data_IF_237378585464
#
_entry.id   IF_237378585464
#
_cell.length_a   1.000
_cell.length_b   1.000
_cell.length_c   1.000
_cell.angle_alpha   90.00
_cell.angle_beta   90.00
_cell.angle_gamma   90.00
#
_symmetry.space_group_name_H-M   'P 1'
#
loop_
_entity.id
_entity.type
_entity.pdbx_description
1 polymer ?
#
# COMPACT_ATOMS: atom_id res chain seq x y z
N UNK A 1 3.92 -36.29 -9.20
CA UNK A 1 4.20 -35.55 -8.30
C UNK A 1 5.51 -34.42 -9.49
N UNK A 2 4.78 -33.46 -9.45
CA UNK A 2 5.18 -32.74 -10.56
C UNK A 2 6.48 -32.31 -9.43
N UNK A 3 7.55 -32.05 -10.05
CA UNK A 3 9.21 -31.57 -9.18
C UNK A 3 8.92 -29.63 -9.22
N UNK A 4 9.14 -29.03 -7.71
CA UNK A 4 9.13 -27.39 -8.14
C UNK A 4 9.41 -27.29 -9.23
N UNK A 5 8.79 -25.89 -9.84
CA UNK A 5 9.02 -25.09 -11.17
C UNK A 5 10.59 -24.54 -10.59
N UNK A 6 11.62 -24.67 -12.33
CA UNK A 6 12.55 -23.88 -11.95
C UNK A 6 12.02 -22.64 -12.29
N UNK A 7 12.10 -21.55 -11.10
CA UNK A 7 12.12 -20.20 -11.37
C UNK A 7 12.77 -19.39 -12.15
N UNK A 8 12.58 -18.31 -12.39
CA UNK A 8 13.53 -17.29 -13.57
C UNK A 8 14.31 -16.34 -12.63
N UNK A 9 15.84 -15.60 -13.28
CA UNK A 9 16.44 -15.11 -12.52
C UNK A 9 15.81 -14.12 -11.66
N UNK A 10 14.54 -13.31 -12.24
CA UNK A 10 14.16 -12.20 -12.06
C UNK A 10 12.94 -12.59 -10.31
N UNK A 11 12.62 -14.08 -10.79
CA UNK A 11 11.93 -14.44 -9.68
C UNK A 11 12.40 -14.73 -8.35
N UNK A 12 13.59 -15.47 -8.40
CA UNK A 12 14.91 -15.52 -7.87
C UNK A 12 15.21 -14.52 -6.83
N UNK A 13 15.37 -12.91 -7.69
CA UNK A 13 16.27 -12.00 -7.04
C UNK A 13 14.91 -11.87 -6.55
N UNK A 14 13.63 -11.02 -6.91
CA UNK A 14 12.26 -11.18 -6.11
C UNK A 14 12.03 -11.70 -4.93
N UNK A 15 12.49 -12.95 -4.56
CA UNK A 15 12.30 -13.92 -3.73
C UNK A 15 13.49 -13.96 -2.64
N UNK A 16 14.29 -13.66 -2.97
CA UNK A 16 15.86 -13.18 -1.87
C UNK A 16 15.49 -12.12 -1.28
N UNK A 17 15.30 -10.90 -2.21
CA UNK A 17 15.08 -9.73 -1.51
C UNK A 17 13.63 -9.69 -0.40
N UNK A 18 12.31 -10.07 -0.95
CA UNK A 18 11.24 -10.54 0.03
C UNK A 18 11.54 -11.34 1.58
N UNK A 19 12.64 -11.94 0.94
CA UNK A 19 13.26 -13.17 2.23
C UNK A 19 14.17 -12.41 3.09
N UNK A 20 15.38 -11.35 2.53
CA UNK A 20 15.72 -10.52 3.37
C UNK A 20 15.16 -9.47 4.50
N UNK A 21 14.05 -8.95 3.17
CA UNK A 21 13.57 -7.77 4.04
C UNK A 21 12.62 -8.67 5.62
N UNK A 22 12.39 -9.61 4.98
CA UNK A 22 11.58 -10.47 6.21
C UNK A 22 12.50 -10.86 7.59
N UNK A 23 13.74 -11.13 7.19
CA UNK A 23 15.13 -11.55 7.93
C UNK A 23 15.30 -10.41 8.33
N UNK A 24 16.06 -9.20 8.07
CA UNK A 24 16.03 -8.21 8.39
C UNK A 24 14.91 -6.94 9.49
N UNK A 25 13.86 -7.41 9.23
CA UNK A 25 12.32 -7.14 10.49
C UNK A 25 11.81 -7.90 11.08
N UNK A 26 12.97 -9.09 11.14
CA UNK A 26 11.55 -10.04 11.86
C UNK A 26 10.69 -10.54 12.23
N UNK A 27 10.23 -10.34 10.56
CA UNK A 27 8.91 -11.08 10.68
C UNK A 27 8.47 -12.57 10.53
N UNK A 28 9.45 -13.23 10.34
CA UNK A 28 9.37 -14.85 10.12
C UNK A 28 8.68 -15.44 9.23
N UNK A 29 8.28 -16.36 9.34
CA UNK A 29 7.27 -17.03 8.03
C UNK A 29 5.83 -17.01 8.01
N UNK A 30 5.34 -16.39 9.04
CA UNK A 30 3.66 -16.07 9.41
C UNK A 30 3.18 -15.30 8.88
N UNK A 31 2.04 -15.03 8.53
CA UNK A 31 0.90 -14.08 7.64
C UNK A 31 1.56 -12.83 8.42
N UNK A 32 1.70 -11.73 7.56
CA UNK A 32 1.60 -10.11 8.33
C UNK A 32 0.21 -9.42 8.55
N UNK A 33 0.34 -8.35 9.49
CA UNK A 33 -1.05 -7.99 9.89
C UNK A 33 -0.84 -7.11 8.77
N UNK A 34 -0.85 -5.28 9.59
CA UNK A 34 -1.16 -4.25 9.56
C UNK A 34 -0.50 -3.86 8.31
N UNK A 35 0.10 -4.19 7.23
CA UNK A 35 0.68 -3.60 6.09
C UNK A 35 1.11 -2.40 6.30
N UNK A 36 0.24 -1.69 6.16
CA UNK A 36 0.49 0.00 6.39
C UNK A 36 2.00 0.43 7.62
N UNK A 37 1.20 0.46 8.91
CA UNK A 37 1.84 -0.01 9.74
C UNK A 37 3.55 -0.44 9.96
N UNK A 38 3.65 -1.72 9.06
CA UNK A 38 4.45 -2.26 9.00
C UNK A 38 6.02 -1.69 8.01
N UNK A 39 5.32 -0.97 7.06
CA UNK A 39 6.18 -0.37 5.97
C UNK A 39 6.41 0.72 6.36
N UNK A 40 5.64 1.56 7.33
CA UNK A 40 5.87 2.50 7.99
C UNK A 40 6.86 2.59 8.92
N UNK A 41 7.26 1.81 9.73
CA UNK A 41 7.87 1.74 10.76
C UNK A 41 9.26 0.87 10.46
N UNK A 42 9.36 0.32 9.54
CA UNK A 42 10.42 -0.31 9.51
C UNK A 42 11.42 0.03 8.06
N UNK A 43 10.62 1.15 7.08
CA UNK A 43 11.20 1.47 6.33
C UNK A 43 11.38 3.38 6.54
N UNK A 44 10.61 3.23 7.48
CA UNK A 44 9.83 4.94 7.69
C UNK A 44 9.14 5.85 6.02
N UNK A 45 8.99 5.24 5.73
CA UNK A 45 8.18 5.45 4.28
C UNK A 45 7.13 6.36 4.90
N UNK A 46 6.24 6.85 4.36
CA UNK A 46 5.38 7.35 4.73
C UNK A 46 4.09 6.97 3.58
N UNK A 47 2.63 6.12 4.09
CA UNK A 47 1.67 5.51 3.30
C UNK A 47 0.52 5.94 3.73
N UNK A 48 0.08 6.58 2.73
CA UNK A 48 -1.51 6.94 2.09
C UNK A 48 -2.56 5.84 1.46
N UNK A 49 -3.45 6.03 2.03
CA UNK A 49 -4.32 5.33 1.45
C UNK A 49 -5.48 6.20 1.04
N UNK A 50 -6.18 6.50 -0.18
CA UNK A 50 -6.85 7.45 -0.53
C UNK A 50 -7.72 6.77 -1.53
N UNK A 51 -9.24 7.65 -1.80
CA UNK A 51 -9.85 7.18 -3.18
C UNK A 51 -8.84 7.80 -4.66
N UNK A 52 -8.96 6.77 -5.30
CA UNK A 52 -7.86 6.85 -6.74
C UNK A 52 -8.88 6.82 -7.84
N UNK A 53 -8.57 6.99 -9.21
CA UNK A 53 -9.11 7.05 -10.51
C UNK A 53 -9.07 5.45 -10.32
N UNK A 54 -10.44 4.55 -11.45
CA UNK A 54 -10.75 3.42 -11.49
C UNK A 54 -9.00 2.45 -11.67
N UNK A 55 -8.34 3.16 -12.58
CA UNK A 55 -6.74 2.82 -13.10
C UNK A 55 -5.83 2.75 -12.40
N UNK A 56 -6.20 3.78 -11.51
CA UNK A 56 -4.51 3.84 -10.03
C UNK A 56 -4.17 2.87 -9.19
N UNK A 57 -3.56 2.02 -9.30
CA UNK A 57 -3.35 1.22 -8.09
C UNK A 57 -2.85 1.21 -7.04
N UNK A 58 -1.87 1.71 -7.30
CA UNK A 58 -0.54 2.65 -6.38
C UNK A 58 0.35 3.05 -6.67
N UNK A 59 1.40 3.93 -6.44
CA UNK A 59 2.10 4.77 -6.20
C UNK A 59 3.29 4.96 -5.33
N UNK A 60 4.46 5.04 -5.66
CA UNK A 60 5.52 5.14 -5.31
C UNK A 60 6.52 6.03 -5.86
N UNK A 61 6.93 7.17 -4.95
CA UNK A 61 6.90 8.83 -5.39
C UNK A 61 8.43 9.36 -4.27
N UNK A 62 9.45 9.55 -4.79
CA UNK A 62 10.12 10.22 -3.67
C UNK A 62 10.11 11.94 -4.26
N UNK A 63 9.71 12.87 -2.97
CA UNK A 63 9.71 13.81 -3.20
C UNK A 63 11.08 14.46 -3.59
N UNK A 64 11.50 14.91 -4.40
CA UNK A 64 12.37 15.38 -5.23
C UNK A 64 13.05 17.16 -4.11
N UNK A 65 12.65 17.67 -2.91
CA UNK A 65 13.03 18.70 -2.22
C UNK A 65 13.46 18.20 -1.29
N UNK A 66 12.75 17.10 -0.84
CA UNK A 66 12.73 16.81 0.63
C UNK A 66 13.10 15.45 1.06
N UNK A 67 13.42 14.81 -0.25
CA UNK A 67 14.39 13.51 -0.14
C UNK A 67 13.31 12.15 0.63
N UNK A 68 12.08 12.74 0.91
CA UNK A 68 11.17 12.07 1.32
C UNK A 68 10.45 10.82 0.03
N UNK A 69 10.45 9.50 0.77
CA UNK A 69 9.54 8.48 0.30
C UNK A 69 7.99 8.64 0.84
N UNK A 70 7.19 8.48 -0.34
CA UNK A 70 5.93 7.64 -0.22
C UNK A 70 5.52 6.77 -0.98
N UNK A 71 4.49 5.98 -0.77
CA UNK A 71 3.90 4.86 -1.10
C UNK A 71 2.35 5.41 -1.17
N UNK A 72 1.53 5.40 -2.13
CA UNK A 72 -0.10 5.71 -2.11
C UNK A 72 -0.55 4.45 -2.73
N UNK A 73 -1.48 3.91 -2.35
CA UNK A 73 -2.77 3.15 -2.40
C UNK A 73 -3.84 3.53 -2.62
N UNK A 74 -4.88 3.30 -3.47
CA UNK A 74 -6.35 3.14 -3.31
C UNK A 74 -6.79 2.54 -2.10
N UNK A 75 -7.86 3.14 -1.83
CA UNK A 75 -8.95 2.28 -0.44
C UNK A 75 -9.67 1.34 -1.71
N UNK A 76 -10.38 0.48 -1.31
CA UNK A 76 -10.81 -0.53 -2.34
C UNK A 76 -11.54 -1.61 -0.98
N UNK A 77 -12.53 -2.13 -1.73
CA UNK A 77 -13.37 -3.40 -1.36
C UNK A 77 -13.02 -4.72 -1.34
N UNK A 78 -11.41 -4.70 -2.01
CA UNK A 78 -10.70 -6.05 -2.52
C UNK A 78 -9.51 -5.56 -1.79
N UNK A 79 -10.08 -6.35 -0.02
CA UNK A 79 -8.50 -6.42 0.76
C UNK A 79 -7.34 -6.88 0.45
N UNK A 80 -7.54 -8.20 -0.41
CA UNK A 80 -6.06 -8.79 -1.07
C UNK A 80 -5.24 -8.19 -1.91
N UNK A 81 -5.92 -7.22 -2.65
CA UNK A 81 -5.79 -6.43 -3.91
C UNK A 81 -5.07 -5.14 -3.31
N UNK A 82 -5.30 -4.31 -2.32
CA UNK A 82 -5.01 -3.48 -2.06
C UNK A 82 -3.82 -3.82 -0.88
N UNK A 83 -3.47 -5.60 -0.46
CA UNK A 83 -2.05 -5.69 0.52
C UNK A 83 -1.24 -6.28 -0.66
N UNK A 84 -1.47 -6.49 -2.20
CA UNK A 84 -0.73 -7.02 -3.30
C UNK A 84 -0.12 -5.79 -3.74
N UNK A 85 -1.09 -4.75 -3.59
CA UNK A 85 -0.41 -3.43 -4.07
C UNK A 85 0.42 -2.29 -3.05
N UNK A 86 0.15 -2.53 -2.08
CA UNK A 86 1.16 -2.03 -1.21
C UNK A 86 2.77 -3.13 -1.19
N UNK A 87 2.37 -4.63 -1.08
CA UNK A 87 3.94 -4.93 -1.47
C UNK A 87 4.37 -5.08 -2.58
N UNK A 88 3.98 -4.68 -3.64
CA UNK A 88 4.27 -4.24 -5.07
C UNK A 88 5.03 -3.09 -5.45
N UNK A 89 4.34 -2.20 -4.77
CA UNK A 89 5.07 -0.58 -4.57
C UNK A 89 6.06 -0.64 -3.30
N UNK A 90 6.19 -1.26 -1.88
CA UNK A 90 6.97 -1.64 -1.56
C UNK A 90 8.30 -2.53 -2.03
N UNK A 91 7.96 -2.88 -3.25
CA UNK A 91 9.13 -3.47 -3.92
C UNK A 91 9.90 -2.93 -4.93
N UNK A 92 8.91 -1.94 -5.66
CA UNK A 92 9.44 -0.42 -6.65
C UNK A 92 10.47 0.21 -5.68
N UNK A 93 9.96 0.04 -4.61
CA UNK A 93 11.22 0.90 -3.51
C UNK A 93 12.25 0.10 -3.22
N UNK A 94 12.18 -1.19 -2.83
CA UNK A 94 13.67 -1.85 -2.57
C UNK A 94 14.34 -2.67 -3.70
N UNK A 95 13.94 -2.40 -4.88
CA UNK A 95 14.60 -2.26 -6.28
C UNK A 95 15.05 -1.12 -6.29
N UNK A 96 14.88 0.09 -6.08
CA UNK A 96 15.04 1.52 -7.05
C UNK A 96 14.31 1.63 -8.45
N UNK A 97 13.23 0.86 -8.56
CA UNK A 97 12.35 0.48 -9.91
C UNK A 97 11.17 1.82 -9.81
N UNK A 98 11.30 2.71 -9.23
CA UNK A 98 10.15 3.87 -8.84
C UNK A 98 10.52 4.75 -10.22
N UNK A 99 9.12 5.83 -10.19
CA UNK A 99 9.39 6.43 -11.51
C UNK A 99 9.82 7.85 -10.77
N UNK A 100 10.93 8.70 -11.74
CA UNK A 100 11.16 9.65 -11.69
C UNK A 100 10.02 10.71 -12.44
N UNK A 101 8.65 10.68 -12.12
CA UNK A 101 7.86 11.33 -12.70
C UNK A 101 6.85 10.27 -14.19
N UNK A 102 5.71 10.71 -14.16
CA UNK A 102 4.23 10.19 -14.25
C UNK A 102 4.35 9.72 -16.03
N UNK A 103 5.15 9.78 -16.90
CA UNK A 103 4.86 9.13 -18.18
C UNK A 103 5.67 7.77 -18.84
N UNK A 104 6.08 7.70 -18.17
CA UNK A 104 7.05 5.98 -18.54
C UNK A 104 6.67 5.34 -17.55
N UNK A 105 6.40 4.09 -18.70
CA UNK A 105 5.65 2.78 -18.08
C UNK A 105 6.92 2.19 -18.23
N UNK A 106 7.70 1.97 -17.09
CA UNK A 106 8.90 1.05 -16.86
C UNK A 106 8.77 -0.43 -17.37
N UNK A 107 9.82 -0.81 -17.90
CA UNK A 107 10.03 -2.02 -18.17
C UNK A 107 9.40 -3.08 -17.78
N UNK A 108 8.66 -3.96 -18.74
CA UNK A 108 7.97 -4.60 -17.69
C UNK A 108 8.62 -5.79 -16.94
N UNK A 109 9.74 -5.99 -17.11
CA UNK A 109 10.45 -6.45 -16.42
C UNK A 109 10.40 -5.92 -14.67
N UNK A 110 10.37 -4.83 -14.42
CA UNK A 110 10.30 -4.17 -13.31
C UNK A 110 8.87 -5.00 -12.54
N UNK A 111 7.71 -4.42 -13.18
CA UNK A 111 6.57 -5.14 -12.49
C UNK A 111 6.86 -6.28 -12.53
N UNK A 112 7.18 -7.41 -13.30
CA UNK A 112 7.09 -8.86 -12.98
C UNK A 112 8.05 -9.09 -11.77
N UNK A 113 8.91 -8.20 -11.72
CA UNK A 113 9.95 -8.47 -10.41
C UNK A 113 9.04 -7.93 -9.24
N UNK A 114 8.54 -6.63 -9.46
CA UNK A 114 7.92 -6.09 -8.41
C UNK A 114 6.30 -6.67 -7.64
N UNK A 115 6.00 -7.74 -8.88
CA UNK A 115 4.67 -8.70 -8.65
C UNK A 115 5.38 -10.28 -8.06
N UNK A 116 6.48 -10.48 -8.40
CA UNK A 116 7.19 -11.54 -7.71
C UNK A 116 7.71 -11.26 -6.29
N UNK A 117 7.82 -10.20 -6.18
CA UNK A 117 8.01 -9.60 -4.89
C UNK A 117 7.34 -9.68 -3.64
N UNK A 118 6.20 -8.81 -4.37
CA UNK A 118 4.77 -9.17 -3.41
C UNK A 118 4.07 -10.26 -3.01
N UNK A 119 4.24 -11.00 -3.63
CA UNK A 119 3.98 -12.91 -3.66
C UNK A 119 4.82 -13.46 -2.73
N UNK A 120 6.13 -13.15 -2.84
CA UNK A 120 7.04 -13.63 -1.96
C UNK A 120 7.06 -13.49 -0.73
N UNK A 121 6.52 -12.02 -0.36
CA UNK A 121 6.59 -10.90 0.55
C UNK A 121 5.39 -11.34 1.42
N UNK A 122 4.32 -11.63 0.93
CA UNK A 122 3.04 -11.64 1.51
C UNK A 122 2.64 -13.48 1.75
N UNK A 123 3.58 -14.54 1.11
CA UNK A 123 3.00 -15.76 1.21
C UNK A 123 4.55 -16.51 1.09
N UNK A 124 5.80 -16.45 2.28
CA UNK A 124 6.96 -16.70 2.17
C UNK A 124 6.78 -18.36 2.18
N UNK A 125 7.69 -19.25 1.08
CA UNK A 125 7.50 -20.62 0.98
C UNK A 125 7.74 -21.60 1.84
N UNK A 126 8.38 -20.58 3.02
CA UNK A 126 8.49 -21.73 4.46
C UNK A 126 6.90 -21.96 5.25
N UNK A 127 6.43 -20.30 5.16
CA UNK A 127 5.08 -20.46 5.61
C UNK A 127 3.99 -20.91 4.77
N UNK A 128 4.12 -21.07 3.53
CA UNK A 128 3.23 -22.03 2.65
C UNK A 128 3.53 -23.34 2.91
N UNK A 129 4.72 -24.31 2.98
CA UNK A 129 4.73 -25.58 3.62
C UNK A 129 4.60 -26.17 4.93
N UNK A 130 4.87 -24.92 5.77
CA UNK A 130 4.43 -25.65 6.82
C UNK A 130 2.60 -25.61 7.10
N UNK A 131 1.76 -24.36 6.35
CA UNK A 131 0.65 -24.65 6.10
C UNK A 131 -0.22 -25.98 5.30
N UNK A 132 0.49 -26.51 4.64
CA UNK A 132 -0.16 -27.45 3.31
C UNK A 132 0.79 -28.57 3.75
N UNK A 133 1.93 -28.75 4.53
CA UNK A 133 2.31 -30.01 5.06
C UNK A 133 1.06 -30.70 6.07
N UNK A 134 0.90 -32.36 5.29
CA UNK A 134 1.05 -33.18 6.31
C UNK A 134 -1.15 -33.00 5.85
N UNK A 135 -1.70 -32.47 4.87
CA UNK A 135 -3.16 -32.05 4.34
C UNK A 135 -3.13 -32.58 2.85
N UNK A 136 -4.07 -33.54 2.46
CA UNK A 136 -3.94 -33.49 0.97
C UNK A 136 -4.14 -32.14 0.20
N UNK A 137 -3.15 -32.09 -0.53
CA UNK A 137 -3.02 -30.81 -1.16
C UNK A 137 -4.26 -30.17 -1.84
N UNK A 138 -4.83 -31.17 -2.88
CA UNK A 138 -5.44 -30.83 -4.23
C UNK A 138 -6.77 -30.17 -4.30
N UNK A 139 -7.46 -30.14 -2.67
CA UNK A 139 -8.60 -29.44 -3.05
C UNK A 139 -8.99 -27.52 -2.65
N UNK A 140 -9.74 -27.57 -3.27
CA UNK A 140 -9.91 -25.95 -3.31
C UNK A 140 -9.91 -25.54 -1.45
N UNK A 141 -10.47 -26.22 -0.61
CA UNK A 141 -10.55 -26.08 0.80
C UNK A 141 -8.95 -25.73 1.08
N UNK A 142 -7.77 -26.44 0.41
CA UNK A 142 -6.09 -25.86 1.07
C UNK A 142 -6.05 -24.15 0.57
N UNK A 143 -6.42 -24.39 -1.02
CA UNK A 143 -6.32 -23.44 -1.47
C UNK A 143 -7.40 -21.61 -0.68
N UNK A 144 -8.34 -21.66 -0.27
CA UNK A 144 -9.18 -21.41 1.15
C UNK A 144 -8.19 -21.12 2.22
N UNK A 145 -7.78 -22.41 2.54
CA UNK A 145 -6.52 -22.44 3.88
C UNK A 145 -5.41 -21.26 3.58
N UNK A 146 -4.78 -21.30 2.91
CA UNK A 146 -3.71 -20.05 1.91
C UNK A 146 -4.39 -19.25 2.18
N UNK A 147 -5.38 -18.48 1.08
CA UNK A 147 -5.48 -17.20 1.12
C UNK A 147 -6.08 -16.59 2.51
N UNK A 148 -7.10 -17.32 3.21
CA UNK A 148 -7.22 -16.80 4.64
C UNK A 148 -6.32 -16.51 5.83
N UNK A 149 -5.09 -17.49 5.78
CA UNK A 149 -4.27 -17.34 6.49
C UNK A 149 -3.31 -16.05 6.28
N UNK A 150 -2.86 -15.76 5.35
CA UNK A 150 -2.23 -15.75 4.86
C UNK A 150 -2.22 -13.87 4.00
N UNK A 151 -3.75 -14.24 3.79
CA UNK A 151 -4.65 -12.61 3.24
C UNK A 151 -3.99 -12.11 1.70
N UNK A 152 -4.27 -13.19 0.89
CA UNK A 152 -3.12 -13.04 -0.55
C UNK A 152 -4.55 -13.28 -1.44
N UNK A 153 -4.24 -13.17 -2.51
CA UNK A 153 -5.20 -13.40 -3.79
C UNK A 153 -5.43 -14.97 -4.10
N UNK A 154 -6.26 -15.60 -4.62
CA UNK A 154 -6.14 -17.20 -5.05
C UNK A 154 -5.58 -17.45 -6.35
N UNK A 155 -5.00 -16.12 -7.20
CA UNK A 155 -3.73 -16.05 -7.98
C UNK A 155 -2.64 -15.90 -7.21
N UNK A 156 -2.17 -15.41 -6.31
CA UNK A 156 -1.02 -15.13 -5.59
C UNK A 156 -0.70 -16.47 -4.68
N UNK A 157 -1.90 -17.27 -4.22
CA UNK A 157 -1.80 -18.55 -3.36
C UNK A 157 -1.92 -19.51 -4.23
N UNK A 158 -2.22 -19.68 -6.23
CA UNK A 158 -2.34 -20.74 -6.78
C UNK A 158 -0.76 -20.83 -7.17
N UNK A 159 -0.10 -19.62 -7.79
CA UNK A 159 0.98 -19.34 -8.23
C UNK A 159 1.84 -20.02 -7.51
N UNK A 160 2.24 -19.50 -6.09
CA UNK A 160 3.18 -20.03 -4.96
C UNK A 160 3.06 -21.90 -4.45
N UNK A 161 1.42 -21.82 -4.65
CA UNK A 161 1.36 -23.34 -4.43
C UNK A 161 2.51 -24.16 -5.36
N UNK A 162 1.53 -23.79 -6.84
CA UNK A 162 2.29 -24.71 -8.08
C UNK A 162 3.73 -24.59 -8.33
N UNK A 163 4.44 -23.48 -7.98
CA UNK A 163 5.61 -23.06 -7.55
C UNK A 163 6.52 -24.57 -6.65
N UNK A 164 5.91 -24.18 -5.57
CA UNK A 164 6.19 -25.43 -4.53
C UNK A 164 5.74 -27.08 -4.86
N UNK A 165 5.49 -27.24 -6.24
CA UNK A 165 4.94 -28.55 -6.23
C UNK A 165 3.78 -28.89 -6.00
N UNK A 166 3.10 -28.07 -4.40
CA UNK A 166 1.89 -28.53 -4.22
C UNK A 166 0.02 -28.77 -4.95
N UNK A 167 0.84 -28.28 -6.09
CA UNK A 167 -0.40 -28.21 -6.92
C UNK A 167 0.02 -28.58 -8.70
N UNK A 168 -0.53 -28.78 -9.88
CA UNK A 168 -0.12 -28.74 -11.31
C UNK A 168 -0.24 -27.57 -11.82
N UNK A 169 0.33 -26.98 -12.67
CA UNK A 169 0.49 -26.31 -13.61
C UNK A 169 -1.30 -26.03 -14.17
N UNK A 170 -1.84 -27.05 -14.68
CA UNK A 170 -3.54 -27.21 -14.93
C UNK A 170 -4.09 -26.61 -13.90
N UNK A 171 -3.91 -27.10 -12.49
CA UNK A 171 -4.80 -26.65 -11.60
C UNK A 171 -4.32 -25.03 -10.87
N UNK A 172 -3.47 -25.21 -11.07
CA UNK A 172 -3.59 -23.07 -11.14
C UNK A 172 -4.24 -22.45 -11.89
N UNK A 173 -4.03 -22.73 -12.78
CA UNK A 173 -4.84 -22.15 -14.46
C UNK A 173 -6.27 -22.36 -13.88
N UNK A 174 -6.77 -23.55 -13.46
CA UNK A 174 -8.31 -23.81 -12.98
C UNK A 174 -8.67 -22.87 -12.12
N UNK A 175 -7.87 -22.73 -10.81
CA UNK A 175 -7.59 -22.11 -9.61
C UNK A 175 -7.89 -20.50 -9.85
N UNK A 176 -7.33 -19.97 -10.75
CA UNK A 176 -7.05 -18.68 -11.02
C UNK A 176 -8.15 -18.12 -11.68
N UNK A 177 -8.82 -18.92 -12.82
CA UNK A 177 -9.92 -18.52 -13.20
C UNK A 177 -11.51 -19.02 -12.42
N UNK A 178 -11.79 -20.13 -11.80
CA UNK A 178 -12.43 -20.62 -10.87
C UNK A 178 -12.60 -19.41 -9.85
N UNK A 179 -11.96 -18.90 -8.56
CA UNK A 179 -11.91 -18.65 -7.64
C UNK A 179 -11.57 -17.17 -7.30
N UNK A 180 -12.55 -16.53 -6.45
CA UNK A 180 -12.15 -15.35 -6.02
C UNK A 180 -12.04 -15.49 -4.33
N UNK A 181 -11.53 -14.56 -3.88
CA UNK A 181 -11.52 -14.08 -2.62
C UNK A 181 -12.58 -14.64 -1.85
N UNK A 182 -13.92 -13.36 -2.16
CA UNK A 182 -15.06 -13.69 -1.91
C UNK A 182 -15.83 -14.93 -1.90
N UNK A 183 -15.68 -15.48 -3.29
CA UNK A 183 -16.42 -16.90 -3.53
C UNK A 183 -15.37 -18.09 -2.33
N UNK A 184 -14.27 -17.88 -2.36
CA UNK A 184 -13.92 -18.88 -1.27
C UNK A 184 -14.50 -18.25 -0.05
N UNK A 185 -14.70 -17.66 0.99
CA UNK A 185 -14.76 -16.73 1.60
C UNK A 185 -16.29 -17.27 2.27
N UNK A 186 -17.11 -17.20 1.24
CA UNK A 186 -18.78 -17.88 1.09
C UNK A 186 -18.44 -19.26 1.90
N UNK A 187 -17.61 -19.75 0.35
CA UNK A 187 -17.98 -21.52 0.28
C UNK A 187 -17.08 -22.27 1.18
N UNK A 188 -16.70 -22.05 2.20
CA UNK A 188 -15.52 -21.90 3.56
C UNK A 188 -15.39 -21.55 4.76
N UNK A 189 -16.99 -20.45 5.21
CA UNK A 189 -17.78 -20.46 5.83
C UNK A 189 -16.56 -19.25 6.67
N UNK A 190 -15.80 -18.15 5.78
CA UNK A 190 -14.61 -17.27 6.56
C UNK A 190 -15.20 -15.58 6.28
N UNK A 191 -16.77 -15.73 5.41
CA UNK A 191 -17.58 -14.42 5.04
C UNK A 191 -17.31 -13.10 5.49
N UNK A 192 -17.61 -13.20 6.97
CA UNK A 192 -18.22 -12.22 7.76
C UNK A 192 -16.05 -11.70 8.04
N UNK A 193 -15.38 -12.31 7.89
CA UNK A 193 -13.92 -11.69 8.33
C UNK A 193 -13.50 -11.48 6.62
N UNK A 194 -13.99 -11.91 6.08
CA UNK A 194 -13.41 -10.93 3.99
C UNK A 194 -14.00 -9.78 4.25
N UNK A 195 -15.86 -9.52 5.16
CA UNK A 195 -16.27 -8.02 5.16
C UNK A 195 -15.53 -7.37 5.96
N UNK A 196 -15.50 -8.24 6.95
CA UNK A 196 -14.49 -7.02 8.16
C UNK A 196 -12.97 -6.25 7.26
N UNK A 197 -12.02 -7.24 6.88
CA UNK A 197 -11.09 -7.12 5.92
C UNK A 197 -11.76 -5.82 4.72
N UNK A 198 -12.73 -5.68 4.14
CA UNK A 198 -12.88 -5.23 2.74
C UNK A 198 -13.69 -3.80 3.29
N UNK A 199 -13.88 -3.72 4.25
CA UNK A 199 -14.48 -2.49 5.72
C UNK A 199 -13.17 -1.48 5.54
N UNK A 200 -12.11 -2.15 6.13
CA UNK A 200 -10.78 -1.63 6.79
C UNK A 200 -10.31 -1.72 5.40
N UNK A 201 -10.21 -2.22 4.41
CA UNK A 201 -9.12 -1.73 2.99
C UNK A 201 -9.98 -0.50 2.72
N UNK A 202 -11.23 -0.15 2.53
CA UNK A 202 -12.03 0.46 2.04
C UNK A 202 -11.75 1.91 2.85
N UNK A 203 -11.15 2.11 3.80
CA UNK A 203 -10.85 3.49 4.62
C UNK A 203 -10.09 4.22 4.12
N UNK A 204 -9.65 5.47 3.88
CA UNK A 204 -8.41 6.50 3.78
C UNK A 204 -7.85 6.60 5.36
N UNK A 205 -6.71 6.27 4.75
CA UNK A 205 -5.69 6.19 6.29
C UNK A 205 -4.63 7.22 5.81
N UNK A 206 -3.98 8.47 6.27
CA UNK A 206 -3.14 9.53 6.13
C UNK A 206 -1.56 8.79 7.42
N UNK A 207 -0.61 8.96 6.48
CA UNK A 207 0.51 8.44 7.07
C UNK A 207 0.69 9.00 8.50
N UNK A 208 1.04 8.02 9.39
CA UNK A 208 0.79 8.13 11.26
C UNK A 208 1.73 9.28 11.68
N UNK A 209 2.87 9.58 10.86
CA UNK A 209 3.81 10.85 11.45
C UNK A 209 3.56 12.02 10.61
N UNK A 210 2.97 11.81 9.47
CA UNK A 210 2.20 13.55 9.29
C UNK A 210 1.16 13.72 10.36
N UNK A 211 0.13 12.76 10.24
CA UNK A 211 -0.64 12.75 11.55
C UNK A 211 -0.56 13.39 13.26
N UNK A 212 0.46 12.54 13.49
CA UNK A 212 1.13 13.29 14.52
C UNK A 212 2.37 14.39 14.74
N UNK A 213 2.12 14.92 14.01
CA UNK A 213 3.15 16.24 13.53
C UNK A 213 1.91 17.08 13.26
N UNK A 214 1.39 16.90 12.75
CA UNK A 214 -0.10 17.85 12.42
C UNK A 214 -0.99 18.13 14.15
N UNK A 215 -1.34 17.01 14.23
CA UNK A 215 -1.76 16.95 16.00
C UNK A 215 -0.98 17.82 16.77
N UNK A 216 0.75 17.62 16.71
CA UNK A 216 1.53 18.55 17.38
C UNK A 216 1.46 20.30 17.22
N UNK A 217 1.20 20.33 15.67
CA UNK A 217 0.73 21.88 15.29
C UNK A 217 -0.55 22.20 16.21
N UNK A 218 -1.66 21.19 15.91
CA UNK A 218 -2.57 21.97 16.20
C UNK A 218 -2.33 21.84 18.01
N UNK A 219 -2.05 21.45 19.00
CA UNK A 219 -1.66 21.79 20.25
C UNK A 219 -1.31 22.84 20.42
N UNK A 220 -0.15 23.63 19.40
CA UNK A 220 0.81 24.95 19.64
C UNK A 220 0.03 25.63 19.06
N UNK A 221 -1.75 25.28 18.37
CA UNK A 221 -2.45 26.67 18.22
C UNK A 221 -1.76 27.06 16.63
N UNK A 222 -0.95 26.64 15.60
CA UNK A 222 -0.37 26.89 14.45
C UNK A 222 -1.34 26.04 13.29
N UNK A 223 -1.68 24.84 13.89
CA UNK A 223 -2.42 24.03 12.88
C UNK A 223 -4.04 24.09 13.19
N UNK A 224 -5.14 24.57 12.36
CA UNK A 224 -6.70 24.65 12.67
C UNK A 224 -7.25 23.04 12.63
N UNK A 225 -7.89 22.79 13.96
CA UNK A 225 -9.00 21.62 13.59
C UNK A 225 -9.66 20.85 12.47
N UNK A 226 -9.50 22.32 11.71
CA UNK A 226 -10.43 21.68 9.78
C UNK A 226 -9.13 21.59 9.05
N UNK A 227 -7.67 21.90 9.86
CA UNK A 227 -6.70 21.40 8.44
C UNK A 227 -6.32 19.82 8.82
N UNK A 228 -6.69 19.38 10.27
CA UNK A 228 -6.95 18.41 11.08
C UNK A 228 -7.95 17.20 10.60
N UNK A 229 -9.21 17.63 10.18
CA UNK A 229 -9.64 17.34 10.05
C UNK A 229 -10.19 16.70 8.18
N UNK A 230 -9.61 17.61 7.69
CA UNK A 230 -9.18 16.90 6.57
C UNK A 230 -7.93 15.80 6.13
N UNK A 231 -7.24 16.08 6.38
CA UNK A 231 -5.84 14.82 6.69
C UNK A 231 -6.45 13.57 6.91
N UNK A 232 -7.54 13.66 8.10
CA UNK A 232 -8.17 12.56 8.79
C UNK A 232 -9.19 12.04 7.95
N UNK A 233 -9.43 12.83 6.71
CA UNK A 233 -10.86 12.74 6.33
C UNK A 233 -12.42 12.06 7.17
N UNK A 234 -11.94 13.13 8.05
CA UNK A 234 -13.31 13.33 9.30
C UNK A 234 -14.16 14.73 9.04
N UNK A 235 -15.10 14.88 9.33
CA UNK A 235 -15.76 16.14 9.82
C UNK A 235 -15.26 16.56 11.04
N UNK A 236 -15.28 17.93 10.88
CA UNK A 236 -14.91 19.04 12.02
C UNK A 236 -15.25 18.20 13.14
N UNK A 237 -16.84 18.58 13.22
CA UNK A 237 -17.03 18.15 14.74
C UNK A 237 -17.01 16.76 15.32
N UNK A 238 -16.75 15.66 14.50
CA UNK A 238 -16.42 14.42 14.64
C UNK A 238 -14.61 14.77 15.55
N UNK A 239 -14.32 15.14 14.35
CA UNK A 239 -12.65 15.11 15.08
C UNK A 239 -13.12 15.70 16.51
N UNK A 240 -13.30 16.79 16.69
CA UNK A 240 -13.39 18.03 17.92
C UNK A 240 -13.62 16.75 18.89
N UNK A 241 -14.93 16.14 19.07
CA UNK A 241 -15.55 15.33 19.63
C UNK A 241 -14.29 14.56 20.24
N UNK A 242 -13.78 13.58 19.07
CA UNK A 242 -12.45 13.04 19.39
C UNK A 242 -11.32 13.42 20.40
N UNK A 243 -10.77 14.26 19.74
CA UNK A 243 -9.93 15.38 20.54
C UNK A 243 -10.14 15.45 22.14
N UNK A 244 -11.69 16.18 22.19
CA UNK A 244 -11.98 16.19 23.48
C UNK A 244 -12.24 15.32 24.61
N UNK A 245 -12.69 13.72 23.79
CA UNK A 245 -12.51 12.65 24.71
C UNK A 245 -11.25 12.20 25.21
N UNK A 246 -10.17 12.37 23.93
CA UNK A 246 -9.42 11.81 23.96
C UNK A 246 -8.32 13.01 25.36
N UNK A 247 -8.88 14.03 25.80
CA UNK A 247 -8.47 15.11 26.63
C UNK A 247 -7.56 15.80 25.66
N UNK A 248 -7.22 16.37 24.45
CA UNK A 248 -6.22 16.84 23.85
C UNK A 248 -6.66 18.45 23.23
N UNK A 249 -6.33 19.57 24.31
CA UNK A 249 -6.74 20.37 23.83
C UNK A 249 -5.68 21.45 23.33
N UNK A 250 -5.80 22.60 22.87
CA UNK A 250 -4.64 23.65 22.65
C UNK A 250 -3.79 24.39 23.26
N UNK A 251 -2.67 23.90 23.86
CA UNK A 251 -2.18 24.48 24.82
C UNK A 251 -2.30 26.02 24.92
N UNK A 252 -2.26 26.36 25.83
CA UNK A 252 -2.52 27.35 26.26
C UNK A 252 -1.31 28.37 26.30
N UNK A 253 -1.33 29.41 25.39
CA UNK A 253 -0.47 30.47 24.68
C UNK A 253 0.67 30.29 25.91
N UNK A 254 1.95 29.81 25.61
CA UNK A 254 2.83 29.72 26.76
C UNK A 254 3.22 31.56 26.10
N UNK A 255 3.52 32.59 27.46
CA UNK A 255 4.14 33.34 27.70
C UNK A 255 4.90 33.60 27.18
N UNK A 256 5.53 33.86 25.59
CA UNK A 256 7.32 33.73 25.44
C UNK A 256 7.85 34.83 25.94
N UNK A 257 8.17 35.06 27.24
CA UNK A 257 9.28 35.61 27.86
C UNK A 257 9.90 36.23 27.06
N UNK A 258 10.28 37.09 26.52
CA UNK A 258 11.44 37.97 26.40
C UNK A 258 12.58 37.13 26.17
N UNK A 259 12.55 36.58 24.92
CA UNK A 259 13.72 36.52 24.02
C UNK A 259 13.48 37.33 22.39
N UNK A 260 14.22 38.31 21.74
CA UNK A 260 13.59 38.48 20.70
C UNK A 260 14.46 37.72 19.72
N UNK A 261 13.85 36.86 19.15
CA UNK A 261 14.18 36.10 17.70
C UNK A 261 13.86 37.16 16.40
N UNK A 262 15.23 37.37 15.83
CA UNK A 262 15.20 38.18 14.70
C UNK A 262 13.73 37.63 14.00
N UNK A 263 13.17 38.85 13.07
CA UNK A 263 11.64 38.58 12.32
C UNK A 263 12.21 37.88 11.23
N UNK A 264 12.39 36.66 11.11
CA UNK A 264 12.22 36.00 9.86
C UNK A 264 10.62 36.00 9.95
N UNK A 265 10.69 36.57 8.84
CA UNK A 265 9.33 36.43 8.45
C UNK A 265 8.91 34.93 7.69
N UNK A 266 8.25 34.37 8.52
CA UNK A 266 7.47 33.07 8.47
C UNK A 266 6.04 33.68 7.05
N UNK A 267 6.45 33.19 6.31
CA UNK A 267 5.44 33.27 5.03
C UNK A 267 4.35 32.62 5.62
N UNK A 268 3.39 32.91 6.41
CA UNK A 268 2.06 32.81 6.45
C UNK A 268 1.53 31.83 5.43
N UNK A 269 2.16 30.79 4.95
CA UNK A 269 1.21 29.97 4.05
C UNK A 269 1.72 28.23 4.20
N UNK A 270 1.28 27.63 5.18
CA UNK A 270 1.18 26.62 5.23
C UNK A 270 0.41 26.31 4.01
N UNK A 271 0.91 25.43 2.88
CA UNK A 271 0.02 25.05 1.95
C UNK A 271 -1.51 24.42 2.40
N UNK A 272 -2.51 24.81 1.92
CA UNK A 272 -4.02 23.89 2.19
C UNK A 272 -3.23 22.37 1.73
N UNK A 273 -3.37 21.08 1.90
CA UNK A 273 -3.77 20.37 1.02
C UNK A 273 -5.04 20.05 0.69
N UNK A 274 -5.23 20.90 -0.65
CA UNK A 274 -5.98 20.84 -1.22
C UNK A 274 -5.02 20.01 -2.30
N UNK A 275 -5.46 18.30 -2.51
CA UNK A 275 -4.84 17.73 -3.64
C UNK A 275 -6.42 17.44 -3.73
N UNK A 276 -6.91 18.13 -4.84
CA UNK A 276 -7.50 17.48 -6.06
C UNK A 276 -6.72 16.67 -6.77
N UNK A 277 -7.77 15.71 -7.52
CA UNK A 277 -6.99 14.83 -8.50
C UNK A 277 -6.08 15.75 -9.64
N UNK A 278 -6.81 16.96 -9.81
CA UNK A 278 -6.19 18.00 -11.48
C UNK A 278 -4.20 18.60 -10.34
N UNK A 279 -4.76 18.76 -8.98
CA UNK A 279 -3.12 19.27 -8.26
C UNK A 279 -2.28 17.85 -7.77
N UNK A 280 -2.73 16.66 -8.14
CA UNK A 280 -1.94 15.73 -8.21
C UNK A 280 -1.34 15.12 -9.77
N UNK A 281 -1.86 15.72 -10.60
CA UNK A 281 -1.68 15.78 -12.06
C UNK A 281 -0.62 16.63 -12.60
N UNK A 282 -0.86 17.54 -11.66
CA UNK A 282 -0.13 19.04 -11.66
C UNK A 282 1.45 18.89 -11.20
N UNK A 283 1.60 17.98 -10.11
CA UNK A 283 2.94 17.69 -9.63
C UNK A 283 3.47 16.62 -10.46
N UNK A 284 2.34 15.68 -11.10
CA UNK A 284 2.80 14.55 -11.93
C UNK A 284 2.56 14.56 -13.41
N UNK A 285 2.90 16.02 -13.84
CA UNK A 285 3.62 16.35 -15.12
C UNK A 285 2.97 17.27 -15.97
N UNK A 286 3.96 18.30 -16.51
CA UNK A 286 3.77 19.00 -17.32
C UNK A 286 3.96 18.54 -19.11
N UNK A 287 3.40 18.11 -19.37
CA UNK A 287 3.58 17.88 -20.95
C UNK A 287 2.82 18.03 -21.90
N UNK A 288 2.34 19.95 -22.33
CA UNK A 288 2.13 19.92 -23.92
C UNK A 288 3.14 21.42 -24.09
N UNK A 289 3.61 21.42 -25.46
CA UNK A 289 2.80 21.19 -26.75
C UNK A 289 2.72 20.63 -27.33
N UNK A 290 3.38 20.64 -28.91
CA UNK A 290 2.47 21.11 -30.21
C UNK A 290 2.26 20.66 -31.05
N UNK A 291 2.01 21.41 -32.59
CA UNK A 291 0.39 20.88 -33.00
C UNK A 291 0.64 20.66 -34.13
N UNK A 292 -0.53 19.54 -35.42
CA UNK A 292 -0.35 19.85 -36.45
C UNK A 292 -2.12 20.05 -36.72
N UNK A 293 -1.89 21.67 -37.18
CA UNK A 293 -3.19 22.31 -38.21
C UNK A 293 -2.96 21.64 -39.06
N UNK A 294 -4.11 21.43 -39.75
CA UNK A 294 -4.67 20.67 -41.25
C UNK A 294 -5.47 21.81 -41.31
N UNK A 295 -4.82 22.40 -42.75
CA UNK A 295 -5.49 22.78 -43.58
C UNK A 295 -6.55 21.93 -44.71
N UNK A 296 -7.70 22.25 -44.82
CA UNK A 296 -8.65 21.75 -46.13
C UNK A 296 -8.30 22.15 -47.45
N UNK A 297 -9.06 22.07 -48.04
CA UNK A 297 -9.41 22.24 -49.44
C UNK A 297 -8.14 21.69 -50.45
N UNK A 298 -8.08 20.68 -51.02
CA UNK A 298 -8.82 20.64 -52.32
C UNK A 298 -8.77 19.31 -52.94
#
# INVERSE_FOLDING_TARGET
MNGPQRLTPLEVAARDEAQRFRAEHHLGAQPMGDLVTLIEQHTGVDVLVMEAGEDEHGLTMRDPQRGAMFIAVARTRRPMRQRSCLAHELGHMLFDDYHPGPATVGPRWKETRADAFARHLLLPHEGLDLLVDGRPGDGPATLSSVVQRFLVSPAIAAIAMAQRGHISETTKQQWMATFTAPTLATRFGWRDLYASLALESDRSRAPQKLLARTLAGYRAGVISARTLANIRGLGVEELLAELDAAGVAVDAPQALEGSALPATTLKTSLPRPKFSVEELDELLGSVDDDPHDVPGSS
#
